data_IF_448982323320
#
_entry.id   IF_448982323320
#
_cell.length_a   1.000
_cell.length_b   1.000
_cell.length_c   1.000
_cell.angle_alpha   90.00
_cell.angle_beta   90.00
_cell.angle_gamma   90.00
#
_symmetry.space_group_name_H-M   'P 1'
#
loop_
_entity.id
_entity.type
_entity.pdbx_description
1 polymer ?
#
# COMPACT_ATOMS: atom_id res chain seq x y z
N UNK A 1 -3.92 -35.81 51.12
CA UNK A 1 -2.26 -35.18 50.56
C UNK A 1 -2.65 -34.58 48.99
N UNK A 2 -3.27 -34.13 49.03
CA UNK A 2 -3.12 -33.48 47.57
C UNK A 2 -3.30 -31.99 47.27
N UNK A 3 -3.73 -31.27 48.66
CA UNK A 3 -3.88 -29.77 48.46
C UNK A 3 -2.57 -29.02 48.59
N UNK A 4 -1.47 -29.69 48.60
CA UNK A 4 0.16 -29.38 48.88
C UNK A 4 0.48 -28.79 47.49
N UNK A 5 0.27 -30.04 46.18
CA UNK A 5 0.39 -29.96 45.08
C UNK A 5 -0.30 -28.75 44.05
N UNK A 6 -1.59 -28.85 44.79
CA UNK A 6 -2.29 -27.70 44.05
C UNK A 6 -1.92 -26.22 44.09
N UNK A 7 -1.58 -26.29 45.39
CA UNK A 7 -1.30 -24.67 45.59
C UNK A 7 0.34 -24.86 44.95
N UNK A 8 0.96 -25.01 44.41
CA UNK A 8 2.08 -24.95 43.96
C UNK A 8 2.07 -25.23 42.09
N UNK A 9 1.34 -25.81 41.76
CA UNK A 9 0.60 -26.11 40.69
C UNK A 9 -0.02 -24.47 40.09
N UNK A 10 -0.46 -24.30 40.84
CA UNK A 10 -1.42 -22.43 40.81
C UNK A 10 -0.24 -21.72 40.79
N UNK A 11 0.76 -21.88 41.93
CA UNK A 11 2.01 -20.61 41.79
C UNK A 11 2.81 -21.22 40.42
N UNK A 12 3.15 -22.08 40.00
CA UNK A 12 3.87 -22.17 39.19
C UNK A 12 3.04 -21.91 37.17
N UNK A 13 1.79 -21.80 37.54
CA UNK A 13 1.03 -21.43 36.42
C UNK A 13 0.94 -19.54 36.45
N UNK A 14 0.94 -19.21 37.37
CA UNK A 14 0.93 -17.73 37.59
C UNK A 14 2.03 -17.03 37.59
N UNK A 15 3.71 -17.89 37.45
CA UNK A 15 5.00 -17.42 37.08
C UNK A 15 4.74 -16.90 35.53
N UNK A 16 4.04 -17.87 34.74
CA UNK A 16 4.31 -18.37 33.26
C UNK A 16 3.52 -17.27 32.83
N UNK A 17 2.28 -16.38 33.51
CA UNK A 17 1.95 -15.47 32.94
C UNK A 17 2.74 -13.58 32.76
N UNK A 18 3.93 -13.98 33.68
CA UNK A 18 4.20 -12.52 34.04
C UNK A 18 5.58 -12.63 32.80
N UNK A 19 5.73 -13.34 31.82
CA UNK A 19 6.71 -13.04 30.88
C UNK A 19 6.76 -12.71 29.35
N UNK A 20 5.33 -12.60 29.09
CA UNK A 20 4.56 -12.22 28.01
C UNK A 20 4.45 -10.77 28.04
N UNK A 21 6.02 -9.98 27.80
CA UNK A 21 5.83 -8.69 27.00
C UNK A 21 6.12 -8.82 25.42
N UNK A 22 5.15 -9.06 25.02
CA UNK A 22 5.40 -8.93 23.14
C UNK A 22 6.08 -7.21 22.80
N UNK A 23 6.87 -7.25 22.66
CA UNK A 23 7.59 -6.02 21.74
C UNK A 23 6.48 -5.54 20.80
N UNK A 24 5.56 -4.74 20.72
CA UNK A 24 5.15 -4.07 19.42
C UNK A 24 6.48 -3.25 18.77
N UNK A 25 6.89 -4.20 17.81
CA UNK A 25 7.48 -2.97 17.07
C UNK A 25 6.19 -2.23 15.92
N UNK A 26 6.39 -0.94 16.32
CA UNK A 26 6.01 -0.27 15.12
C UNK A 26 5.98 -0.47 13.98
N UNK A 27 5.58 -1.88 13.52
CA UNK A 27 5.83 -1.99 11.64
C UNK A 27 4.53 -2.39 11.19
N UNK A 28 4.12 -1.26 10.31
CA UNK A 28 2.91 -1.16 10.36
C UNK A 28 2.06 -2.69 9.97
N UNK A 29 1.33 -2.85 10.90
CA UNK A 29 -0.10 -3.74 10.48
C UNK A 29 -0.89 -3.01 9.43
N UNK A 30 -0.37 -4.36 8.22
CA UNK A 30 -1.41 -3.85 6.33
C UNK A 30 -2.93 -4.67 7.06
N UNK A 31 -3.48 -4.08 8.04
CA UNK A 31 -5.08 -4.60 8.25
C UNK A 31 -5.56 -4.36 7.10
N UNK A 32 -6.21 -5.73 6.06
CA UNK A 32 -6.94 -5.22 5.54
C UNK A 32 -8.39 -4.47 5.65
N UNK A 33 -8.53 -3.50 5.90
CA UNK A 33 -9.57 -2.79 6.38
C UNK A 33 -10.53 -2.21 4.96
N UNK A 34 -11.08 -2.51 4.09
CA UNK A 34 -11.43 -2.28 2.94
C UNK A 34 -11.89 -0.41 3.38
N UNK A 35 -11.64 0.56 2.37
CA UNK A 35 -12.04 1.88 2.96
C UNK A 35 -10.74 3.01 3.43
N UNK A 36 -9.49 2.22 4.15
CA UNK A 36 -8.58 3.09 4.63
C UNK A 36 -7.67 4.18 3.21
N UNK A 37 -8.00 5.03 2.80
CA UNK A 37 -6.91 5.89 1.72
C UNK A 37 -5.51 6.38 2.84
N UNK A 38 -4.64 6.33 2.07
CA UNK A 38 -3.27 6.48 2.55
C UNK A 38 -3.20 7.90 2.73
N UNK A 39 -2.04 8.75 3.78
CA UNK A 39 -1.80 9.53 3.94
C UNK A 39 -0.40 9.73 3.62
N UNK A 40 0.48 11.01 3.84
CA UNK A 40 1.66 11.32 3.66
C UNK A 40 2.48 10.97 2.49
N UNK A 41 4.09 11.14 2.29
CA UNK A 41 4.97 10.98 1.26
C UNK A 41 4.70 9.27 0.99
N UNK A 42 4.77 8.57 -0.48
CA UNK A 42 5.42 7.28 -0.58
C UNK A 42 6.13 7.53 -1.88
N UNK A 43 6.96 6.67 -1.79
CA UNK A 43 7.85 6.68 -3.05
C UNK A 43 7.77 5.58 -3.82
N UNK A 44 7.92 5.34 -5.47
CA UNK A 44 7.59 4.35 -5.74
C UNK A 44 8.50 4.70 -7.12
N UNK A 45 9.24 3.36 -7.76
CA UNK A 45 9.93 3.48 -8.48
C UNK A 45 9.35 2.43 -9.68
N UNK A 46 9.75 3.25 -10.69
CA UNK A 46 8.98 2.43 -11.79
C UNK A 46 10.27 1.77 -13.01
N UNK A 47 10.52 0.46 -13.17
CA UNK A 47 11.17 0.09 -14.08
C UNK A 47 11.09 0.06 -15.57
N UNK A 48 11.59 0.68 -16.77
CA UNK A 48 11.63 0.78 -17.82
C UNK A 48 12.28 -0.20 -18.38
N UNK A 49 11.81 -0.93 -19.19
CA UNK A 49 12.95 -2.20 -20.22
C UNK A 49 13.86 -1.11 -21.27
N UNK A 50 15.03 -1.53 -20.75
CA UNK A 50 15.48 -0.26 -21.68
C UNK A 50 15.80 1.44 -21.71
N UNK A 51 14.98 1.56 -20.22
CA UNK A 51 15.23 3.24 -20.35
C UNK A 51 15.51 3.44 -19.37
N UNK A 52 15.76 2.78 -18.33
CA UNK A 52 15.78 2.57 -16.84
C UNK A 52 15.40 3.17 -15.73
N UNK A 53 14.89 3.85 -14.57
CA UNK A 53 14.27 3.30 -13.32
C UNK A 53 13.44 5.08 -13.59
N UNK A 54 12.44 5.45 -13.29
CA UNK A 54 11.90 6.17 -13.16
C UNK A 54 11.32 6.38 -11.52
N UNK A 55 12.13 7.45 -10.75
CA UNK A 55 11.86 7.50 -9.34
C UNK A 55 10.81 8.17 -8.90
N UNK A 56 9.77 8.10 -8.54
CA UNK A 56 8.40 8.89 -8.20
C UNK A 56 7.89 10.01 -6.55
N UNK A 57 7.78 10.12 -6.31
CA UNK A 57 7.60 10.67 -4.87
C UNK A 57 5.66 11.48 -4.91
N UNK A 58 4.84 10.57 -3.89
CA UNK A 58 3.72 10.65 -4.23
C UNK A 58 3.26 11.50 -3.02
N UNK A 59 2.24 12.13 -3.00
CA UNK A 59 1.52 12.91 -2.03
C UNK A 59 -0.06 12.49 -1.88
N UNK A 60 0.00 11.56 -0.59
CA UNK A 60 -1.34 11.19 -0.55
C UNK A 60 -2.08 12.45 0.93
N UNK A 61 -1.62 13.04 0.86
CA UNK A 61 -2.24 14.22 1.80
C UNK A 61 -2.74 15.55 0.74
N UNK A 62 -2.45 15.18 -0.59
CA UNK A 62 -3.25 16.13 -1.63
C UNK A 62 -4.13 15.06 -1.90
N UNK A 63 -3.82 13.89 -2.57
CA UNK A 63 -4.21 13.18 -3.25
C UNK A 63 -4.84 11.93 -2.96
N UNK A 64 -5.45 11.93 -1.84
CA UNK A 64 -5.34 10.47 -0.84
C UNK A 64 -5.84 9.50 -1.84
N UNK A 65 -7.06 9.57 -2.65
CA UNK A 65 -7.88 8.75 -3.02
C UNK A 65 -6.86 8.10 -4.39
N UNK A 66 -6.06 8.57 -5.35
CA UNK A 66 -5.56 8.67 -6.56
C UNK A 66 -3.94 7.87 -6.48
N UNK A 67 -3.40 8.23 -4.96
CA UNK A 67 -2.21 7.96 -4.50
C UNK A 67 -2.28 6.38 -4.05
N UNK A 68 -3.58 6.02 -3.37
CA UNK A 68 -4.14 4.94 -2.55
C UNK A 68 -4.64 3.93 -3.64
N UNK A 69 -5.31 4.18 -4.79
CA UNK A 69 -5.20 3.46 -5.92
C UNK A 69 -4.25 3.51 -6.73
N UNK A 70 -3.11 4.65 -6.91
CA UNK A 70 -1.98 3.91 -7.76
C UNK A 70 -1.08 2.76 -7.16
N UNK A 71 -0.91 3.09 -5.53
CA UNK A 71 -0.04 1.95 -4.82
C UNK A 71 -0.77 0.49 -4.82
N UNK A 72 -2.08 0.43 -4.95
CA UNK A 72 -2.94 -0.89 -4.72
C UNK A 72 -3.01 -1.55 -6.15
N UNK A 73 -3.16 -1.27 -7.46
CA UNK A 73 -2.67 -1.21 -8.51
C UNK A 73 -0.97 -1.84 -8.72
N UNK A 74 -0.13 -0.63 -8.51
CA UNK A 74 1.18 -1.35 -8.69
C UNK A 74 1.42 -2.38 -7.58
N UNK A 75 1.06 -2.62 -6.07
CA UNK A 75 1.49 -3.87 -5.80
C UNK A 75 0.75 -5.05 -6.30
N UNK A 76 -0.29 -4.88 -6.59
CA UNK A 76 -0.67 -5.81 -7.66
C UNK A 76 -0.33 -6.89 -8.64
N UNK A 77 0.85 -6.03 -9.29
CA UNK A 77 1.32 -6.16 -10.46
C UNK A 77 0.61 -5.65 -11.51
N UNK A 78 -0.47 -4.87 -11.38
CA UNK A 78 -1.30 -4.69 -12.85
C UNK A 78 -0.24 -3.75 -13.82
N UNK A 79 0.17 -2.78 -13.49
CA UNK A 79 1.60 -2.39 -13.99
C UNK A 79 2.48 -2.52 -15.41
N UNK A 80 3.00 -4.25 -14.59
CA UNK A 80 3.84 -5.11 -15.31
C UNK A 80 3.66 -5.06 -16.71
N UNK A 81 4.60 -5.06 -17.14
CA UNK A 81 4.51 -5.34 -18.85
C UNK A 81 4.04 -4.40 -19.91
N UNK A 82 2.94 -3.24 -18.88
CA UNK A 82 2.52 -1.96 -19.70
C UNK A 82 3.29 -1.31 -20.31
N UNK A 83 2.93 -1.00 -21.65
CA UNK A 83 3.82 0.31 -22.11
C UNK A 83 3.26 2.14 -22.41
N UNK A 84 3.74 2.53 -22.56
CA UNK A 84 3.49 3.78 -22.74
C UNK A 84 3.28 3.93 -24.34
N UNK A 85 2.32 3.92 -24.63
CA UNK A 85 1.38 3.96 -25.94
C UNK A 85 1.58 4.92 -26.13
N UNK A 86 2.03 6.72 -25.97
CA UNK A 86 1.57 7.81 -26.08
C UNK A 86 2.92 8.34 -25.81
N UNK A 87 3.69 9.07 -26.95
CA UNK A 87 5.11 9.57 -26.46
C UNK A 87 4.77 10.72 -27.15
N UNK A 88 4.71 12.13 -26.76
CA UNK A 88 5.33 13.35 -27.29
C UNK A 88 6.28 14.32 -26.49
N UNK A 89 6.89 14.15 -27.33
CA UNK A 89 8.47 15.27 -27.32
C UNK A 89 7.92 16.94 -27.14
N UNK A 90 8.92 16.92 -26.00
CA UNK A 90 8.22 18.79 -25.24
C UNK A 90 7.11 18.52 -24.72
N UNK A 91 6.47 17.33 -24.44
CA UNK A 91 5.09 17.76 -23.55
C UNK A 91 5.27 16.24 -22.72
N UNK A 92 4.87 15.17 -22.57
CA UNK A 92 4.43 13.95 -21.85
C UNK A 92 4.81 12.63 -22.45
N UNK A 93 4.59 11.59 -21.52
CA UNK A 93 4.05 10.16 -21.55
C UNK A 93 3.05 9.79 -20.84
N UNK A 94 2.54 8.89 -21.88
CA UNK A 94 0.78 8.37 -21.15
C UNK A 94 1.52 7.00 -21.49
N UNK A 95 0.91 6.07 -20.39
CA UNK A 95 1.02 4.92 -19.85
C UNK A 95 -0.14 3.99 -19.41
N UNK A 96 0.15 3.00 -18.45
CA UNK A 96 -1.21 2.38 -17.82
C UNK A 96 -2.39 1.64 -18.17
N UNK A 97 -2.23 1.54 -19.15
CA UNK A 97 -3.14 1.44 -20.88
C UNK A 97 -3.04 -0.21 -20.55
N UNK A 98 -3.45 -1.40 -19.92
CA UNK A 98 -3.82 -2.91 -20.38
C UNK A 98 -3.95 -3.19 -21.73
N UNK A 99 -4.62 -2.28 -22.78
CA UNK A 99 -4.67 -2.65 -24.10
C UNK A 99 -3.30 -1.98 -25.24
N UNK A 100 -2.59 -1.14 -24.56
CA UNK A 100 -1.69 -0.72 -25.29
C UNK A 100 -2.28 0.56 -26.39
N UNK A 101 -3.77 1.31 -26.45
CA UNK A 101 -3.79 2.05 -27.41
C UNK A 101 -4.56 3.33 -26.96
N UNK A 102 -4.64 3.52 -25.80
CA UNK A 102 -5.27 4.48 -25.06
C UNK A 102 -7.07 4.19 -24.54
N UNK A 103 -7.59 2.63 -24.66
CA UNK A 103 -8.81 2.89 -24.34
C UNK A 103 -8.93 1.85 -23.19
N UNK A 104 -8.09 1.39 -23.13
CA UNK A 104 -8.48 0.61 -21.25
C UNK A 104 -7.89 1.14 -20.37
N UNK A 105 -7.72 0.73 -19.05
CA UNK A 105 -7.66 0.77 -17.67
C UNK A 105 -8.18 -0.13 -16.49
N UNK A 106 -7.73 0.33 -15.76
CA UNK A 106 -8.46 -0.64 -14.22
C UNK A 106 -9.82 -0.30 -13.79
N UNK A 107 -10.34 -1.61 -13.79
CA UNK A 107 -11.71 -1.72 -13.20
C UNK A 107 -12.37 -0.51 -12.64
N UNK A 108 -11.76 -0.16 -11.81
CA UNK A 108 -12.48 0.72 -10.59
C UNK A 108 -12.05 2.42 -11.23
N UNK A 109 -13.18 3.53 -11.39
CA UNK A 109 -12.80 4.33 -11.65
C UNK A 109 -12.79 5.09 -10.46
N UNK A 110 -11.81 6.23 -10.35
CA UNK A 110 -11.85 7.13 -9.03
C UNK A 110 -12.28 8.20 -9.33
N UNK A 111 -12.99 8.91 -8.08
CA UNK A 111 -12.71 10.50 -8.29
C UNK A 111 -11.60 11.81 -8.62
N UNK A 112 -11.74 12.53 -9.33
CA UNK A 112 -10.43 13.18 -9.40
C UNK A 112 -10.37 14.10 -8.32
N UNK A 113 -9.31 14.76 -8.01
CA UNK A 113 -9.19 15.57 -6.75
C UNK A 113 -8.41 16.58 -7.18
N UNK A 114 -9.43 17.61 -7.01
CA UNK A 114 -8.91 18.99 -7.37
C UNK A 114 -9.40 19.64 -6.28
N UNK A 115 -8.17 20.80 -6.13
CA UNK A 115 -9.13 22.11 -5.21
C UNK A 115 -10.31 22.69 -5.67
N UNK A 116 -11.54 22.69 -6.85
CA UNK A 116 -12.34 23.12 -6.95
C UNK A 116 -13.11 21.95 -6.31
N UNK A 117 -13.34 20.80 -6.90
CA UNK A 117 -14.33 19.74 -6.30
C UNK A 117 -14.10 19.15 -4.67
N UNK A 118 -13.41 19.88 -4.36
CA UNK A 118 -13.60 19.53 -2.69
C UNK A 118 -13.21 18.20 -1.62
N UNK A 119 -12.31 17.72 -2.80
CA UNK A 119 -10.94 16.38 -2.44
C UNK A 119 -10.26 17.07 -1.47
#
# INVERSE_FOLDING_TARGET
MMKKHLLSIILLCLLFSLTACSRQTSGNSSTSDGNTQLSGKHHVAIEVNNYGTIEVELDADTAPITVTNFINLANSGFYNGLTFHRVIDGFMIQGGDPNGDGTGGSSEKIKGEFKSNGV
#
